data_IF_640876601160
#
_entry.id   IF_640876601160
#
_cell.length_a   1.000
_cell.length_b   1.000
_cell.length_c   1.000
_cell.angle_alpha   90.00
_cell.angle_beta   90.00
_cell.angle_gamma   90.00
#
_symmetry.space_group_name_H-M   'P 1'
#
loop_
_entity.id
_entity.type
_entity.pdbx_description
1 polymer ?
#
# COMPACT_ATOMS: atom_id res chain seq x y z
N UNK A 1 9.10 7.82 7.70
CA UNK A 1 7.29 8.39 7.80
C UNK A 1 6.53 8.26 6.84
N UNK A 2 4.99 8.03 7.17
CA UNK A 2 4.06 8.45 6.36
C UNK A 2 3.52 9.95 6.25
N UNK A 3 3.36 10.17 5.40
CA UNK A 3 2.87 11.67 5.27
C UNK A 3 1.85 12.05 4.88
N UNK A 4 0.91 13.07 5.01
CA UNK A 4 -0.87 13.15 5.14
C UNK A 4 -1.47 12.74 4.17
N UNK A 5 -1.14 12.15 2.88
CA UNK A 5 -2.38 11.43 1.77
C UNK A 5 -1.88 10.17 2.26
N UNK A 6 -0.96 9.25 2.70
CA UNK A 6 -0.92 8.11 3.05
C UNK A 6 -1.49 7.73 4.29
N UNK A 7 -1.33 8.85 5.44
CA UNK A 7 -1.98 9.13 6.44
C UNK A 7 -3.85 9.03 6.68
N UNK A 8 -4.12 10.10 5.54
CA UNK A 8 -5.65 10.12 4.99
C UNK A 8 -6.01 8.73 4.42
N UNK A 9 -5.51 8.06 3.72
CA UNK A 9 -6.16 7.06 3.06
C UNK A 9 -6.46 5.86 4.40
N UNK A 10 -5.04 5.50 5.28
CA UNK A 10 -5.60 4.74 6.25
C UNK A 10 -6.22 5.30 7.31
N UNK A 11 -6.64 6.30 7.34
CA UNK A 11 -7.41 6.80 8.40
C UNK A 11 -8.90 6.43 8.04
N UNK A 12 -9.06 6.63 6.87
CA UNK A 12 -10.47 6.42 5.93
C UNK A 12 -10.50 4.91 6.50
N UNK A 13 -9.36 3.79 5.88
CA UNK A 13 -9.76 2.27 5.99
C UNK A 13 -9.89 2.08 7.25
N UNK A 14 -9.55 2.56 8.45
CA UNK A 14 -9.40 2.48 10.19
C UNK A 14 -11.34 3.21 10.44
N UNK A 15 -11.75 3.69 9.50
CA UNK A 15 -13.27 4.27 9.70
C UNK A 15 -14.48 3.56 8.89
N UNK A 16 -13.55 3.02 7.95
CA UNK A 16 -14.74 1.87 7.41
C UNK A 16 -14.83 1.12 8.11
N UNK A 17 -13.66 0.26 8.68
CA UNK A 17 -13.52 -1.06 10.19
C UNK A 17 -14.47 -1.05 11.01
N UNK A 18 -14.18 0.19 11.57
CA UNK A 18 -15.27 0.95 12.85
C UNK A 18 -16.46 1.14 12.59
N UNK A 19 -16.85 1.53 11.23
CA UNK A 19 -18.07 2.01 11.40
C UNK A 19 -19.07 1.10 10.92
N UNK A 20 -18.70 -0.48 10.88
CA UNK A 20 -19.04 -1.84 10.84
C UNK A 20 -19.99 -1.65 12.28
N UNK A 21 -21.14 -2.13 12.35
CA UNK A 21 -22.17 -2.43 13.52
C UNK A 21 -21.21 -3.51 14.09
N UNK A 22 -20.80 -4.41 13.56
CA UNK A 22 -20.11 -5.60 14.01
C UNK A 22 -18.80 -5.34 14.81
N UNK A 23 -18.14 -4.34 14.50
CA UNK A 23 -16.65 -3.99 14.79
C UNK A 23 -16.78 -3.79 16.78
N UNK A 24 -18.00 -3.63 16.71
CA UNK A 24 -18.49 -3.61 18.45
C UNK A 24 -17.03 -3.53 19.32
N UNK A 25 -16.30 -2.10 19.20
CA UNK A 25 -15.35 -1.66 19.44
C UNK A 25 -14.16 -2.40 19.68
N UNK A 26 -14.07 -3.58 18.94
CA UNK A 26 -13.31 -4.52 18.53
C UNK A 26 -13.74 -5.60 19.39
N UNK A 27 -14.94 -6.17 19.93
CA UNK A 27 -15.24 -7.12 20.44
C UNK A 27 -16.35 -7.87 19.71
N UNK A 28 -15.51 -8.69 19.12
CA UNK A 28 -16.20 -9.58 18.08
C UNK A 28 -15.54 -10.82 18.06
N UNK A 29 -16.07 -11.59 17.51
CA UNK A 29 -15.71 -12.86 16.99
C UNK A 29 -15.66 -13.50 15.58
N UNK A 30 -14.93 -14.61 15.50
CA UNK A 30 -15.18 -15.06 13.67
C UNK A 30 -16.62 -14.93 13.31
N UNK A 31 -17.28 -15.20 13.56
CA UNK A 31 -19.17 -14.99 13.08
C UNK A 31 -19.29 -13.87 13.04
N UNK A 32 -18.48 -13.03 14.04
CA UNK A 32 -19.49 -11.83 13.83
C UNK A 32 -18.19 -10.54 13.74
N UNK A 33 -17.83 -10.91 13.06
CA UNK A 33 -16.32 -9.73 12.51
C UNK A 33 -17.12 -8.66 11.61
N UNK A 34 -16.53 -7.78 11.49
CA UNK A 34 -16.77 -6.70 10.99
C UNK A 34 -16.28 -6.76 9.27
N UNK A 35 -16.82 -7.84 8.65
CA UNK A 35 -16.11 -8.05 7.46
C UNK A 35 -16.57 -7.34 6.14
N UNK A 36 -17.70 -6.89 6.26
CA UNK A 36 -18.58 -5.65 5.37
C UNK A 36 -17.21 -4.34 5.47
N UNK A 37 -16.75 -3.41 6.68
CA UNK A 37 -15.98 -2.57 6.86
C UNK A 37 -14.39 -3.11 5.91
N UNK A 38 -14.62 -4.33 6.85
CA UNK A 38 -12.84 -4.56 6.22
C UNK A 38 -13.07 -5.05 4.55
N UNK A 39 -13.75 -5.60 4.16
CA UNK A 39 -14.00 -5.41 2.50
C UNK A 39 -13.92 -4.17 1.61
N UNK A 40 -14.99 -3.27 2.49
CA UNK A 40 -14.78 -1.91 1.93
C UNK A 40 -13.14 -1.06 2.42
N UNK A 41 -12.44 -1.54 3.32
CA UNK A 41 -11.45 -0.92 3.96
C UNK A 41 -10.22 -1.48 2.72
N UNK A 42 -10.33 -2.93 2.29
CA UNK A 42 -9.46 -3.27 1.52
C UNK A 42 -9.92 -2.53 0.09
N UNK A 43 -10.84 -2.49 -0.53
CA UNK A 43 -11.57 -2.05 -1.95
C UNK A 43 -10.61 -0.64 -1.97
N UNK A 44 -10.40 0.26 -0.99
CA UNK A 44 -9.91 1.56 -0.95
C UNK A 44 -8.33 1.53 -1.01
N UNK A 45 -7.61 0.06 -0.55
CA UNK A 45 -6.08 -0.08 -0.54
C UNK A 45 -5.72 -0.82 -1.73
N UNK A 46 -6.63 -1.49 -2.23
CA UNK A 46 -6.84 -1.70 -3.50
C UNK A 46 -6.32 -0.73 -4.52
N UNK A 47 -7.48 0.17 -4.73
CA UNK A 47 -6.94 1.15 -5.26
C UNK A 47 -5.72 2.33 -5.07
N UNK A 48 -5.43 2.33 -4.28
CA UNK A 48 -4.33 3.02 -3.84
C UNK A 48 -3.05 2.10 -4.14
N UNK A 49 -2.80 1.13 -3.84
CA UNK A 49 -1.57 0.36 -4.49
C UNK A 49 -1.09 0.45 -5.80
N UNK A 50 -2.23 0.44 -6.90
CA UNK A 50 -2.22 0.57 -8.31
C UNK A 50 -2.21 1.93 -9.08
N UNK A 51 -1.49 1.93 -9.83
CA UNK A 51 -1.42 3.25 -10.64
C UNK A 51 -2.23 3.46 -11.76
N UNK A 52 -2.76 4.53 -11.99
CA UNK A 52 -4.29 4.81 -13.17
C UNK A 52 -4.03 4.39 -14.53
N UNK A 53 -2.34 4.24 -14.57
CA UNK A 53 -2.36 3.79 -15.98
C UNK A 53 -2.08 2.35 -16.34
N UNK A 54 -2.30 1.56 -15.07
CA UNK A 54 -2.34 -0.35 -14.99
C UNK A 54 -3.73 -0.46 -14.92
N UNK A 55 -4.78 0.78 -14.07
CA UNK A 55 -6.12 0.30 -14.05
C UNK A 55 -6.61 0.50 -15.26
N UNK A 56 -6.38 1.65 -16.54
CA UNK A 56 -6.66 1.90 -17.85
C UNK A 56 -6.05 0.44 -18.43
N UNK A 57 -4.76 0.21 -18.54
CA UNK A 57 -4.46 -1.04 -19.22
C UNK A 57 -5.15 -2.45 -19.11
N UNK A 58 -5.33 -2.59 -17.88
CA UNK A 58 -5.98 -3.81 -17.68
C UNK A 58 -7.77 -3.90 -17.97
N UNK A 59 -8.03 -2.68 -17.56
CA UNK A 59 -9.48 -3.18 -17.52
C UNK A 59 -10.58 -2.30 -18.38
N UNK A 60 -9.29 -0.89 -18.75
CA UNK A 60 -10.32 -0.21 -19.72
C UNK A 60 -11.57 0.50 -19.12
N UNK A 61 -12.38 0.17 -20.19
CA UNK A 61 -14.20 0.15 -19.77
C UNK A 61 -14.72 -1.20 -19.78
N UNK A 62 -13.87 -2.08 -19.60
CA UNK A 62 -14.63 -3.34 -19.96
C UNK A 62 -15.86 -3.22 -18.90
N UNK A 63 -16.73 -3.71 -19.64
CA UNK A 63 -18.37 -4.13 -18.88
C UNK A 63 -18.33 -5.65 -18.19
N UNK A 64 -18.80 -6.22 -17.51
CA UNK A 64 -19.31 -7.24 -16.89
C UNK A 64 -20.36 -8.26 -17.80
N UNK A 65 -20.08 -9.25 -18.50
CA UNK A 65 -21.51 -10.14 -18.76
C UNK A 65 -22.69 -9.84 -18.51
N UNK A 66 -23.77 -9.09 -19.37
CA UNK A 66 -25.52 -8.92 -18.84
C UNK A 66 -25.55 -10.45 -17.93
N UNK A 67 -25.79 -10.08 -16.78
CA UNK A 67 -26.88 -11.01 -16.47
C UNK A 67 -28.54 -10.57 -16.93
N UNK A 68 -29.36 -11.48 -17.04
CA UNK A 68 -31.01 -11.31 -17.66
C UNK A 68 -31.71 -10.30 -16.54
N UNK A 69 -31.67 -10.56 -15.16
CA UNK A 69 -31.88 -9.37 -14.25
C UNK A 69 -30.96 -9.12 -13.99
N UNK A 70 -30.62 -7.05 -13.52
CA UNK A 70 -29.66 -6.83 -13.07
C UNK A 70 -30.78 -5.34 -12.24
N UNK A 71 -30.33 -4.93 -11.50
CA UNK A 71 -30.61 -4.34 -10.32
C UNK A 71 -29.69 -3.13 -10.94
N UNK A 72 -30.63 -1.72 -10.44
CA UNK A 72 -29.36 -0.26 -10.47
C UNK A 72 -28.54 -0.01 -9.99
N UNK A 73 -27.82 -0.47 -9.24
CA UNK A 73 -26.79 -0.24 -8.51
C UNK A 73 -25.68 -1.66 -8.92
N UNK A 74 -26.12 -2.94 -9.64
CA UNK A 74 -24.98 -3.84 -9.74
C UNK A 74 -24.00 -3.60 -10.25
N UNK A 75 -22.96 -4.50 -10.18
CA UNK A 75 -21.56 -4.44 -10.99
C UNK A 75 -21.81 -4.52 -12.34
N UNK A 76 -21.31 -3.03 -12.70
CA UNK A 76 -21.11 -2.96 -14.04
C UNK A 76 -19.62 -2.76 -15.13
N UNK A 77 -18.71 -2.63 -14.64
CA UNK A 77 -17.62 -3.02 -15.07
C UNK A 77 -16.63 -3.94 -14.42
N UNK A 78 -16.00 -4.36 -15.21
CA UNK A 78 -14.84 -5.52 -14.67
C UNK A 78 -13.70 -5.23 -13.44
N UNK A 79 -13.81 -3.91 -13.29
CA UNK A 79 -12.80 -2.97 -12.68
C UNK A 79 -13.41 -3.30 -10.94
N UNK A 80 -14.96 -3.14 -10.93
CA UNK A 80 -15.66 -3.46 -9.74
C UNK A 80 -15.95 -4.86 -9.25
N UNK A 81 -15.76 -5.81 -10.42
CA UNK A 81 -15.87 -7.10 -10.20
C UNK A 81 -14.40 -7.48 -9.25
N UNK A 82 -13.22 -7.13 -10.14
CA UNK A 82 -12.22 -7.03 -9.29
C UNK A 82 -11.81 -6.74 -8.02
N UNK A 83 -12.55 -5.39 -7.88
CA UNK A 83 -12.25 -5.37 -6.33
C UNK A 83 -13.14 -5.99 -5.69
N UNK A 84 -14.35 -6.78 -6.31
CA UNK A 84 -15.17 -7.20 -5.35
C UNK A 84 -14.32 -8.87 -4.57
N UNK A 85 -14.46 -9.25 -5.95
CA UNK A 85 -13.52 -10.46 -5.82
C UNK A 85 -12.20 -10.90 -4.40
N UNK A 86 -11.41 -9.72 -5.16
CA UNK A 86 -9.89 -9.44 -4.30
C UNK A 86 -10.01 -9.08 -2.96
N UNK A 87 -11.39 -7.85 -2.96
CA UNK A 87 -12.00 -7.80 -1.10
C UNK A 87 -12.02 -9.05 -0.43
N UNK A 88 -13.25 -9.53 -1.00
CA UNK A 88 -13.74 -11.18 -0.72
C UNK A 88 -12.90 -11.77 -0.29
N UNK A 89 -11.33 -11.79 -1.22
CA UNK A 89 -10.62 -12.98 -0.53
C UNK A 89 -10.04 -12.81 0.63
N UNK A 90 -9.94 -11.40 0.78
CA UNK A 90 -8.60 -10.78 1.74
C UNK A 90 -9.32 -11.15 3.40
N UNK A 91 -11.11 -10.58 3.29
CA UNK A 91 -11.89 -10.62 4.67
C UNK A 91 -11.16 -12.06 4.82
N UNK A 92 -11.10 -13.35 4.29
CA UNK A 92 -11.14 -14.69 4.63
C UNK A 92 -10.02 -14.92 5.42
N UNK A 93 -8.95 -14.00 5.20
CA UNK A 93 -7.52 -14.44 5.53
C UNK A 93 -6.91 -13.34 6.90
N UNK A 94 -7.45 -12.29 6.92
CA UNK A 94 -6.79 -11.18 7.67
C UNK A 94 -7.62 -11.13 8.71
N UNK A 95 -7.33 -10.47 9.66
CA UNK A 95 -8.74 -10.11 11.19
C UNK A 95 -8.46 -8.82 11.12
N UNK A 96 -10.07 -7.86 11.24
CA UNK A 96 -9.83 -6.38 11.00
C UNK A 96 -9.11 -5.60 12.33
N UNK A 97 -9.22 -6.46 13.74
CA UNK A 97 -8.26 -5.63 14.39
C UNK A 97 -7.03 -5.53 14.26
N UNK A 98 -5.97 -7.11 14.17
CA UNK A 98 -5.03 -6.56 13.42
C UNK A 98 -4.86 -5.33 12.39
N UNK A 99 -5.66 -5.54 11.21
CA UNK A 99 -5.55 -4.60 10.60
C UNK A 99 -5.40 -3.11 11.02
N UNK A 100 -6.51 -2.66 12.12
CA UNK A 100 -6.67 -1.32 12.86
C UNK A 100 -5.36 -1.27 13.39
N UNK A 101 -4.58 -2.05 14.09
CA UNK A 101 -2.98 -2.27 14.93
C UNK A 101 -1.97 -2.04 14.22
N UNK A 102 -1.85 -2.66 12.79
CA UNK A 102 -0.83 -2.61 12.46
C UNK A 102 -0.80 -1.30 11.08
N UNK A 103 -2.28 -0.93 10.75
CA UNK A 103 -2.33 0.36 10.14
C UNK A 103 -2.09 1.60 11.03
N UNK A 104 -2.63 1.33 12.20
CA UNK A 104 -1.94 2.43 13.11
C UNK A 104 -0.60 2.76 13.48
N UNK A 105 0.25 1.72 13.88
CA UNK A 105 1.84 1.41 13.50
C UNK A 105 2.57 2.25 12.89
N UNK A 106 2.03 1.68 11.89
CA UNK A 106 2.77 2.56 10.48
C UNK A 106 2.61 3.98 10.56
N UNK A 107 0.93 4.62 11.17
CA UNK A 107 1.38 6.02 10.82
C UNK A 107 1.90 7.18 12.18
N UNK A 108 2.16 5.65 13.45
CA UNK A 108 2.65 6.44 14.48
C UNK A 108 4.32 6.79 13.72
N UNK A 109 4.87 5.53 13.10
CA UNK A 109 6.18 5.25 12.67
C UNK A 109 6.95 7.03 12.35
N UNK A 110 7.88 7.23 12.86
CA UNK A 110 8.34 8.53 12.63
C UNK A 110 10.03 8.23 12.92
N UNK A 111 10.84 8.10 12.17
CA UNK A 111 12.30 7.91 12.34
C UNK A 111 12.92 9.00 12.88
N UNK A 112 12.43 10.18 12.54
CA UNK A 112 12.81 11.33 13.51
C UNK A 112 12.89 11.13 15.55
N UNK A 113 11.91 11.06 15.20
CA UNK A 113 11.87 10.10 16.67
C UNK A 113 13.02 9.16 17.72
N UNK A 114 13.79 8.80 16.41
CA UNK A 114 15.34 8.02 16.88
C UNK A 114 16.35 9.07 16.93
N UNK A 115 16.32 10.25 17.05
CA UNK A 115 17.08 10.90 16.56
C UNK A 115 17.11 12.72 16.57
N UNK A 116 15.72 12.81 17.05
CA UNK A 116 15.58 14.63 16.73
C UNK A 116 15.26 15.05 15.35
N UNK A 117 16.03 14.62 14.34
CA UNK A 117 15.36 14.83 13.04
C UNK A 117 15.71 13.33 11.97
N UNK A 118 15.12 13.56 10.85
CA UNK A 118 15.09 12.33 9.45
C UNK A 118 16.35 12.11 9.40
N UNK A 119 17.11 13.01 9.51
CA UNK A 119 19.08 12.58 8.84
C UNK A 119 19.79 12.05 10.38
N UNK A 120 19.21 12.64 11.29
CA UNK A 120 19.84 12.11 12.66
C UNK A 120 19.07 10.30 12.87
N UNK A 121 18.07 10.45 13.04
CA UNK A 121 17.65 9.09 12.90
C UNK A 121 17.98 7.81 11.90
N UNK A 122 18.40 8.65 10.39
CA UNK A 122 18.97 7.78 9.42
C UNK A 122 19.88 7.65 9.78
N UNK A 123 21.39 8.31 10.58
CA UNK A 123 22.34 8.21 10.95
C UNK A 123 22.45 6.87 11.62
N UNK A 124 21.48 6.68 12.62
CA UNK A 124 21.66 5.41 13.73
C UNK A 124 21.84 4.33 12.68
N UNK A 125 21.38 4.28 11.26
CA UNK A 125 20.97 3.27 10.73
C UNK A 125 22.76 2.27 10.79
N UNK A 126 23.33 1.31 10.90
CA UNK A 126 24.33 0.14 10.80
C UNK A 126 24.34 -0.38 9.75
N UNK A 127 24.10 0.19 8.54
CA UNK A 127 23.99 -0.90 7.54
C UNK A 127 25.47 -0.43 6.81
N UNK A 128 26.07 -1.76 5.87
CA UNK A 128 27.43 -1.52 5.53
C UNK A 128 26.87 -0.32 3.67
N UNK A 129 25.80 -1.12 3.41
CA UNK A 129 25.30 -0.79 1.86
C UNK A 129 23.92 -0.68 1.93
N UNK A 130 23.60 0.12 1.45
CA UNK A 130 21.88 0.43 1.30
C UNK A 130 21.31 0.52 -0.18
N UNK A 131 20.46 -0.07 -0.65
CA UNK A 131 19.96 0.00 -2.19
C UNK A 131 18.52 0.26 -1.44
N UNK A 132 17.84 2.06 -2.31
CA UNK A 132 16.75 2.54 -2.26
C UNK A 132 15.87 2.11 -3.77
N UNK A 133 14.92 1.93 -3.95
CA UNK A 133 14.47 1.84 -4.75
C UNK A 133 12.87 2.46 -4.79
N UNK A 134 12.36 3.30 -5.65
CA UNK A 134 11.08 4.07 -5.94
C UNK A 134 10.55 4.21 -7.02
N UNK A 135 9.61 3.96 -7.39
CA UNK A 135 8.82 3.86 -8.44
C UNK A 135 7.77 4.66 -9.11
N UNK A 136 8.38 5.24 -10.10
CA UNK A 136 7.79 6.55 -10.59
C UNK A 136 6.13 6.30 -10.76
N UNK A 137 5.60 5.48 -10.61
CA UNK A 137 4.19 5.24 -10.50
C UNK A 137 3.43 5.41 -9.19
N UNK A 138 4.16 5.37 -8.36
CA UNK A 138 3.77 5.24 -6.73
C UNK A 138 3.22 6.23 -6.24
N UNK A 139 2.12 6.04 -6.37
CA UNK A 139 1.35 7.13 -5.45
C UNK A 139 0.93 7.24 -3.52
N UNK A 140 1.41 6.24 -3.18
CA UNK A 140 1.24 5.86 -1.93
C UNK A 140 2.58 6.29 -1.17
N UNK A 141 3.52 5.72 -1.71
CA UNK A 141 5.04 6.26 -1.67
C UNK A 141 5.69 6.81 -2.89
N UNK A 142 5.24 7.95 -3.07
CA UNK A 142 5.94 9.08 -4.02
C UNK A 142 7.03 9.23 -4.42
N UNK A 143 8.04 9.28 -5.15
CA UNK A 143 9.26 9.10 -5.56
C UNK A 143 10.41 10.21 -5.08
N UNK A 144 9.27 11.44 -4.26
CA UNK A 144 10.50 12.12 -3.66
C UNK A 144 10.54 11.96 -2.41
N UNK A 145 9.92 11.01 -1.52
CA UNK A 145 9.90 10.74 -0.31
C UNK A 145 11.04 9.39 -0.24
N UNK A 146 11.38 9.07 -1.70
CA UNK A 146 12.56 7.62 -1.75
C UNK A 146 13.75 8.76 -2.04
N UNK A 147 13.73 9.50 -2.46
CA UNK A 147 15.11 10.92 -2.27
C UNK A 147 14.82 11.81 -1.04
N UNK A 148 14.44 12.08 -0.08
CA UNK A 148 14.35 11.91 1.04
C UNK A 148 15.06 10.90 1.69
N UNK A 149 14.69 9.45 1.47
CA UNK A 149 15.60 8.67 2.29
C UNK A 149 16.94 8.81 1.78
N UNK A 150 17.16 8.76 0.53
CA UNK A 150 18.56 8.91 -0.40
C UNK A 150 19.45 10.41 0.10
N UNK A 151 18.54 11.50 -0.09
CA UNK A 151 19.90 12.68 0.95
C UNK A 151 19.72 12.44 2.17
N UNK A 152 18.69 11.75 2.87
CA UNK A 152 18.81 11.46 4.50
C UNK A 152 20.38 10.70 4.44
N UNK A 153 20.65 9.79 4.00
CA UNK A 153 21.79 8.56 3.75
C UNK A 153 23.13 9.11 3.21
N UNK A 154 22.85 9.79 2.05
CA UNK A 154 24.27 10.79 1.69
C UNK A 154 24.72 11.36 2.64
N UNK A 155 23.76 12.36 3.27
CA UNK A 155 24.48 13.39 4.47
C UNK A 155 25.04 12.68 5.53
N UNK A 156 24.47 11.67 6.08
CA UNK A 156 24.97 10.99 7.15
C UNK A 156 26.30 9.86 7.03
N UNK A 157 27.05 10.23 5.11
CA UNK A 157 27.85 9.60 4.90
C UNK A 157 27.91 8.35 4.65
N UNK A 158 26.67 7.71 4.41
CA UNK A 158 26.33 6.03 4.22
C UNK A 158 26.81 5.73 2.49
N UNK A 159 27.20 4.94 2.67
CA UNK A 159 26.64 4.13 1.02
C UNK A 159 25.71 3.91 0.53
N UNK A 160 25.11 4.60 -0.17
CA UNK A 160 23.73 4.66 -0.79
C UNK A 160 23.37 4.64 -2.20
N UNK A 161 22.57 3.07 -2.88
CA UNK A 161 22.62 2.85 -4.27
C UNK A 161 21.20 3.54 -4.49
N UNK A 162 20.71 4.46 -5.57
CA UNK A 162 19.45 4.50 -5.52
C UNK A 162 19.10 3.82 -7.23
N UNK A 163 17.80 3.12 -7.28
CA UNK A 163 17.09 3.12 -8.51
C UNK A 163 15.92 3.73 -8.71
N UNK A 164 15.66 3.84 -9.64
CA UNK A 164 14.28 4.47 -10.19
C UNK A 164 13.48 3.73 -10.86
N UNK A 165 12.91 3.04 -10.30
CA UNK A 165 11.77 2.12 -11.86
C UNK A 165 10.40 2.35 -12.26
N UNK A 166 10.59 2.81 -14.11
CA UNK A 166 9.50 2.90 -14.76
C UNK A 166 8.32 2.00 -14.82
N UNK A 167 7.76 1.18 -13.48
CA UNK A 167 6.85 0.34 -13.50
C UNK A 167 5.65 1.39 -13.74
N UNK A 168 4.56 0.76 -14.22
CA UNK A 168 3.19 1.08 -14.02
C UNK A 168 2.64 0.58 -13.13
N UNK A 169 2.90 0.07 -12.43
CA UNK A 169 1.96 -0.93 -11.50
C UNK A 169 1.74 -0.59 -9.47
N UNK A 170 2.39 0.53 -10.01
CA UNK A 170 2.16 1.73 -8.46
C UNK A 170 3.14 1.01 -7.34
N UNK A 171 2.18 1.28 -6.06
CA UNK A 171 3.06 0.51 -4.95
C UNK A 171 3.32 -0.74 -4.95
N UNK A 172 2.58 -1.82 -5.63
CA UNK A 172 2.55 -3.34 -5.67
C UNK A 172 3.60 -3.71 -6.38
N UNK A 173 4.15 -2.62 -7.31
CA UNK A 173 5.50 -3.44 -8.16
C UNK A 173 6.29 -4.09 -7.71
N UNK A 174 6.46 -3.94 -6.40
CA UNK A 174 8.04 -4.69 -5.77
C UNK A 174 7.57 -6.39 -5.46
N UNK A 175 6.08 -6.65 -5.63
CA UNK A 175 5.04 -8.06 -5.75
C UNK A 175 4.94 -8.53 -7.28
N UNK A 176 5.09 -7.43 -8.08
CA UNK A 176 4.27 -8.05 -9.34
C UNK A 176 5.09 -7.90 -10.28
N UNK A 177 6.00 -6.72 -10.51
CA UNK A 177 7.34 -6.45 -11.56
C UNK A 177 8.68 -7.39 -11.06
N UNK A 178 8.29 -8.29 -10.82
CA UNK A 178 9.40 -9.30 -10.27
C UNK A 178 10.72 -9.32 -11.24
N UNK A 179 10.76 -9.10 -12.56
CA UNK A 179 11.74 -9.05 -13.51
C UNK A 179 12.57 -7.64 -13.67
N UNK A 180 12.33 -6.52 -13.31
CA UNK A 180 12.94 -4.94 -12.48
C UNK A 180 13.32 -5.34 -11.10
N UNK A 181 12.52 -5.68 -10.26
CA UNK A 181 12.92 -5.81 -9.04
C UNK A 181 14.46 -6.54 -8.72
N UNK A 182 14.00 -7.83 -9.01
CA UNK A 182 15.11 -9.01 -9.41
C UNK A 182 16.14 -8.87 -9.52
N UNK A 183 16.18 -8.05 -11.13
CA UNK A 183 17.68 -7.72 -11.59
C UNK A 183 18.30 -6.55 -10.56
N UNK A 184 17.44 -5.43 -9.69
CA UNK A 184 17.92 -4.69 -9.61
C UNK A 184 18.88 -4.86 -7.94
N UNK A 185 17.87 -5.76 -7.60
CA UNK A 185 18.44 -6.10 -6.23
C UNK A 185 19.94 -7.57 -6.57
N UNK A 186 19.17 -8.22 -7.81
CA UNK A 186 20.85 -8.97 -7.93
C UNK A 186 22.41 -8.23 -8.08
N UNK A 187 21.89 -7.11 -8.90
CA UNK A 187 23.48 -6.33 -9.50
C UNK A 187 24.16 -5.70 -7.89
N UNK A 188 22.35 -5.20 -7.29
CA UNK A 188 23.09 -4.53 -6.31
C UNK A 188 24.25 -5.38 -5.23
N UNK A 189 23.88 -6.69 -5.01
CA UNK A 189 24.24 -7.89 -4.09
C UNK A 189 25.63 -8.22 -4.24
N UNK A 190 25.57 -8.30 -6.26
CA UNK A 190 27.19 -8.57 -6.49
C UNK A 190 28.55 -7.58 -6.51
N UNK A 191 27.78 -6.37 -6.31
CA UNK A 191 28.82 -5.35 -6.18
C UNK A 191 29.01 -4.97 -4.87
#
# INVERSE_FOLDING_TARGET
>A
RALPFTISIRSLQRELIRSDPLWNKGNYNKKTAPLNGMKLARKLGLMSYRAANEWRERFNRARVQKKEEKEMFDIEFEVENYLDHNSEKFISMFDPNCYLYLSRAMDLFDVAEHGGTVNAGLAKIHTKKNLIIGVESDILFPINQQEELVDGFRKAKKDVKFERLKSIQGHDSFLVDEANFSKTIYDFLRN
#
